data_IF_078364247408
#
_entry.id   IF_078364247408
#
_cell.length_a   1.000
_cell.length_b   1.000
_cell.length_c   1.000
_cell.angle_alpha   90.00
_cell.angle_beta   90.00
_cell.angle_gamma   90.00
#
_symmetry.space_group_name_H-M   'P 1'
#
loop_
_entity.id
_entity.type
_entity.pdbx_description
1 polymer ?
#
# COMPACT_ATOMS: atom_id res chain seq x y z
N UNK A 1 -14.72 4.06 3.08
CA UNK A 1 -12.45 4.40 3.51
C UNK A 1 -12.74 3.54 4.39
N UNK A 2 -11.00 2.93 4.89
CA UNK A 2 -11.01 2.79 6.44
C UNK A 2 -9.88 3.31 6.77
N UNK A 3 -8.87 3.46 8.36
CA UNK A 3 -7.80 3.94 8.73
C UNK A 3 -7.12 2.93 9.04
N UNK A 4 -5.86 2.61 8.95
CA UNK A 4 -4.94 1.71 9.58
C UNK A 4 -3.81 2.50 9.94
N UNK A 5 -3.20 1.91 10.87
CA UNK A 5 -2.16 2.19 11.50
C UNK A 5 -0.92 1.27 11.86
N UNK A 6 -0.04 1.96 11.64
CA UNK A 6 1.67 1.04 11.12
C UNK A 6 1.76 0.21 12.89
N UNK A 7 1.55 -0.98 12.64
CA UNK A 7 1.75 -1.65 13.90
C UNK A 7 3.48 -2.02 14.18
N UNK A 8 4.06 -2.70 12.89
CA UNK A 8 5.04 -3.34 13.15
C UNK A 8 6.03 -2.66 11.41
N UNK A 9 7.29 -2.24 11.68
CA UNK A 9 8.05 -2.54 10.00
C UNK A 9 9.65 -3.27 10.27
N UNK A 10 9.53 -4.44 9.68
CA UNK A 10 10.68 -5.28 9.91
C UNK A 10 11.41 -5.10 8.17
N UNK A 11 12.91 -5.28 8.47
CA UNK A 11 13.58 -5.21 7.15
C UNK A 11 13.42 -6.48 6.83
N UNK A 12 13.38 -7.04 5.26
CA UNK A 12 13.71 -8.55 5.19
C UNK A 12 15.04 -8.59 4.11
N UNK A 13 15.94 -9.01 4.61
CA UNK A 13 17.23 -8.65 4.48
C UNK A 13 17.47 -9.56 3.25
N UNK A 14 16.79 -10.57 3.40
CA UNK A 14 16.88 -11.64 1.89
C UNK A 14 16.70 -11.32 0.71
N UNK A 15 15.38 -10.22 0.55
CA UNK A 15 14.89 -9.50 -0.39
C UNK A 15 15.22 -8.09 -0.59
N UNK A 16 16.11 -7.98 0.37
CA UNK A 16 16.28 -6.42 0.45
C UNK A 16 15.46 -5.52 0.10
N UNK A 17 14.45 -5.78 1.15
CA UNK A 17 13.08 -4.63 1.26
C UNK A 17 12.94 -4.26 2.73
N UNK A 18 11.71 -3.92 3.03
CA UNK A 18 10.86 -3.26 4.16
C UNK A 18 10.20 -4.03 4.12
N UNK A 19 9.26 -5.18 5.01
CA UNK A 19 7.68 -5.11 5.48
C UNK A 19 7.29 -4.79 6.62
N UNK A 20 6.71 -3.80 6.20
CA UNK A 20 5.28 -2.76 6.88
C UNK A 20 4.07 -3.47 7.39
N UNK A 21 3.69 -3.81 8.79
CA UNK A 21 2.59 -3.84 8.89
C UNK A 21 1.71 -3.44 9.48
N UNK A 22 0.64 -2.73 8.84
CA UNK A 22 -0.30 -1.53 8.87
C UNK A 22 -1.79 -2.62 9.49
N UNK A 23 -2.31 -2.24 10.94
CA UNK A 23 -3.51 -2.60 11.62
C UNK A 23 -4.57 -1.76 11.05
N UNK A 24 -5.89 -2.24 11.21
CA UNK A 24 -7.39 -2.09 10.98
C UNK A 24 -7.67 -0.80 12.32
N UNK A 25 -7.23 0.23 11.94
CA UNK A 25 -7.92 1.28 13.33
C UNK A 25 -9.61 0.61 13.63
N UNK A 26 -10.36 0.49 15.00
CA UNK A 26 -12.28 -0.22 14.77
C UNK A 26 -12.30 1.20 15.35
N UNK A 27 -11.81 2.03 16.26
CA UNK A 27 -12.73 3.00 16.93
C UNK A 27 -13.48 3.84 16.24
N UNK A 28 -14.13 3.62 16.18
CA UNK A 28 -15.42 4.93 16.01
C UNK A 28 -15.56 5.91 14.90
N UNK A 29 -14.50 6.07 13.87
CA UNK A 29 -14.51 6.84 12.90
C UNK A 29 -14.42 6.21 11.34
N UNK A 30 -15.52 5.56 11.48
CA UNK A 30 -15.85 5.07 10.03
C UNK A 30 -16.54 6.43 8.71
N UNK A 31 -16.12 7.00 8.05
CA UNK A 31 -16.13 8.03 7.44
C UNK A 31 -17.37 7.21 6.32
N UNK A 32 -18.39 8.56 6.06
CA UNK A 32 -19.26 8.29 4.89
C UNK A 32 -18.69 7.92 3.52
N UNK A 33 -18.73 7.34 3.37
CA UNK A 33 -18.02 6.70 1.90
C UNK A 33 -18.84 6.41 0.63
N UNK A 34 -19.07 7.81 -0.26
CA UNK A 34 -20.16 8.24 -0.96
C UNK A 34 -19.09 7.59 -2.78
N UNK A 35 -17.99 6.92 -2.47
CA UNK A 35 -17.52 6.74 -3.24
C UNK A 35 -17.57 5.18 -3.60
N UNK A 36 -18.12 5.01 -5.22
CA UNK A 36 -19.00 3.49 -5.86
C UNK A 36 -17.84 2.33 -6.01
N UNK A 37 -17.27 2.38 -4.61
CA UNK A 37 -15.90 1.25 -4.71
C UNK A 37 -16.42 0.26 -3.44
N UNK A 38 -16.06 -0.71 -3.75
CA UNK A 38 -16.21 -2.23 -2.29
C UNK A 38 -15.71 -1.84 -1.31
N UNK A 39 -16.52 -1.75 0.08
CA UNK A 39 -16.24 -1.52 1.35
C UNK A 39 -15.24 -2.77 1.50
N UNK A 40 -14.00 -1.68 2.12
CA UNK A 40 -12.51 -2.27 2.44
C UNK A 40 -12.67 -3.26 4.03
N UNK A 41 -14.24 -3.15 4.41
CA UNK A 41 -14.33 -3.45 5.80
C UNK A 41 -13.55 -4.55 5.92
N UNK A 42 -13.79 -6.05 4.87
CA UNK A 42 -13.10 -6.97 4.85
C UNK A 42 -11.50 -7.33 5.43
N UNK A 43 -10.81 -6.43 5.03
CA UNK A 43 -9.51 -6.26 5.21
C UNK A 43 -9.23 -5.48 6.76
N UNK A 44 -8.66 -6.43 7.65
CA UNK A 44 -8.26 -6.22 8.98
C UNK A 44 -6.97 -6.16 8.97
N UNK A 45 -6.16 -6.29 8.00
CA UNK A 45 -4.21 -6.54 7.86
C UNK A 45 -3.73 -5.68 6.85
N UNK A 46 -3.11 -4.69 6.46
CA UNK A 46 -2.17 -4.29 5.07
C UNK A 46 -0.66 -4.50 5.30
N UNK A 47 -0.12 -5.09 4.48
CA UNK A 47 1.79 -5.72 4.69
C UNK A 47 1.66 -5.34 3.42
N UNK A 48 2.52 -3.80 3.65
CA UNK A 48 3.97 -3.27 2.28
C UNK A 48 5.17 -3.83 2.40
N UNK A 49 5.29 -4.31 0.81
CA UNK A 49 6.61 -4.45 1.24
C UNK A 49 7.19 -3.35 0.08
N UNK A 50 8.13 -2.43 0.48
CA UNK A 50 8.80 -1.55 -0.44
C UNK A 50 10.28 -1.62 0.20
N UNK A 51 11.00 -1.54 -1.65
CA UNK A 51 12.69 -1.87 -1.43
C UNK A 51 13.16 -0.34 -1.18
N UNK A 52 14.10 -0.17 -0.46
CA UNK A 52 14.58 1.20 -0.31
C UNK A 52 15.34 2.00 -1.04
N UNK A 53 15.31 3.12 -1.59
CA UNK A 53 15.11 4.67 -2.39
C UNK A 53 16.40 5.14 -2.28
N UNK A 54 17.56 5.16 -2.21
CA UNK A 54 18.69 5.96 -1.49
C UNK A 54 18.42 7.71 -2.24
N UNK A 55 18.23 7.42 -3.50
CA UNK A 55 18.37 8.74 -4.64
C UNK A 55 16.85 9.21 -4.68
N UNK A 56 15.81 8.40 -3.54
CA UNK A 56 14.58 9.00 -3.42
C UNK A 56 13.66 10.45 -3.58
N UNK A 57 15.18 11.46 -3.25
CA UNK A 57 15.08 13.06 -2.78
C UNK A 57 15.95 13.42 -3.50
N UNK A 58 16.49 13.04 -4.52
CA UNK A 58 17.90 13.59 -5.63
C UNK A 58 16.86 14.50 -6.33
N UNK A 59 17.16 15.44 -6.11
CA UNK A 59 16.58 16.67 -7.03
C UNK A 59 16.76 16.87 -8.75
N UNK A 60 17.77 15.90 -9.01
CA UNK A 60 17.72 15.07 -11.07
C UNK A 60 17.29 14.24 -11.23
N UNK A 61 16.22 13.57 -10.54
CA UNK A 61 15.22 12.63 -11.07
C UNK A 61 13.79 13.32 -10.63
N UNK A 62 13.06 12.80 -11.97
CA UNK A 62 11.93 13.06 -12.13
C UNK A 62 10.81 12.77 -11.27
N UNK A 63 9.48 13.19 -11.50
CA UNK A 63 8.69 13.33 -10.28
C UNK A 63 8.90 11.46 -9.58
N UNK A 64 8.60 11.41 -8.44
CA UNK A 64 8.81 10.20 -7.24
C UNK A 64 7.31 9.02 -7.75
N UNK A 65 7.26 8.51 -8.66
CA UNK A 65 6.57 7.67 -8.92
C UNK A 65 6.71 6.63 -8.42
N UNK A 66 6.02 6.21 -7.32
CA UNK A 66 5.93 4.78 -6.77
C UNK A 66 4.82 4.03 -7.18
N UNK A 67 4.75 3.05 -7.87
CA UNK A 67 3.37 2.17 -8.01
C UNK A 67 3.08 1.27 -7.25
N UNK A 68 1.75 0.59 -6.48
CA UNK A 68 1.76 0.30 -5.79
C UNK A 68 1.18 -1.15 -6.16
N UNK A 69 0.90 -2.15 -6.38
CA UNK A 69 0.74 -3.72 -6.54
C UNK A 69 0.21 -4.82 -5.92
N UNK A 70 -0.92 -5.28 -6.02
CA UNK A 70 -1.65 -6.29 -4.73
C UNK A 70 -1.33 -7.24 -5.17
N UNK A 71 -0.63 -7.85 -4.28
CA UNK A 71 -0.44 -9.16 -4.11
C UNK A 71 -1.30 -10.35 -4.06
N UNK A 72 -1.45 -11.62 -4.61
CA UNK A 72 -2.43 -12.13 -4.37
C UNK A 72 -1.64 -13.00 -3.24
N UNK A 73 -2.95 -13.23 -2.19
CA UNK A 73 -2.89 -13.74 -0.71
C UNK A 73 -3.63 -14.74 -0.33
N UNK A 74 -3.19 -15.97 -0.07
CA UNK A 74 -4.37 -16.80 0.75
C UNK A 74 -4.75 -16.47 1.86
N UNK A 75 -4.14 -15.06 2.77
CA UNK A 75 -4.96 -15.15 4.52
C UNK A 75 -6.11 -14.28 4.34
N UNK A 76 -6.88 -14.56 4.45
CA UNK A 76 -8.20 -14.29 4.56
C UNK A 76 -7.88 -12.81 5.67
N UNK A 77 -8.68 -11.41 5.09
CA UNK A 77 -8.69 -10.10 5.93
C UNK A 77 -7.07 -9.48 5.48
N UNK A 78 -6.49 -10.13 4.82
CA UNK A 78 -5.01 -9.07 5.10
C UNK A 78 -5.07 -9.28 3.13
N UNK A 79 -4.54 -7.84 2.85
CA UNK A 79 -3.78 -7.45 1.73
C UNK A 79 -2.38 -7.20 1.87
N UNK A 80 -2.03 -7.99 0.28
CA UNK A 80 -0.09 -7.62 0.81
C UNK A 80 -0.28 -6.53 -0.49
N UNK A 81 0.35 -5.20 -0.42
CA UNK A 81 0.76 -4.61 -1.12
C UNK A 81 2.63 -4.43 -1.68
N UNK A 82 3.11 -4.79 -2.69
CA UNK A 82 4.41 -4.45 -3.19
C UNK A 82 4.57 -2.54 -3.86
N UNK A 83 5.56 -2.23 -3.59
CA UNK A 83 5.58 -0.87 -4.16
C UNK A 83 7.16 -0.63 -3.67
N UNK A 84 7.36 0.22 -5.60
CA UNK A 84 8.49 -0.08 -6.15
C UNK A 84 7.84 0.91 -7.62
N UNK A 85 9.20 1.29 -8.39
CA UNK A 85 9.50 2.12 -9.70
C UNK A 85 7.77 1.92 -10.12
N UNK A 86 7.31 2.38 -11.19
CA UNK A 86 6.36 2.13 -12.03
C UNK A 86 6.88 1.67 -13.38
N UNK A 87 6.48 0.21 -13.88
CA UNK A 87 6.59 0.10 -15.12
C UNK A 87 6.15 1.00 -16.13
N UNK A 88 6.57 0.72 -17.17
CA UNK A 88 6.17 1.62 -18.89
C UNK A 88 4.73 1.12 -18.68
N UNK A 89 3.94 2.46 -19.44
CA UNK A 89 2.66 2.04 -19.35
C UNK A 89 1.82 1.63 -18.09
N UNK A 90 2.31 2.18 -16.85
CA UNK A 90 1.21 1.45 -15.89
C UNK A 90 1.03 2.73 -15.54
N UNK A 91 -0.37 3.13 -15.75
CA UNK A 91 -1.05 4.12 -15.58
C UNK A 91 -2.15 4.13 -14.23
N UNK A 92 -1.98 5.26 -13.52
CA UNK A 92 -2.28 5.09 -12.21
C UNK A 92 -4.09 5.98 -12.89
N UNK A 93 -4.76 5.04 -12.59
CA UNK A 93 -5.95 5.54 -13.40
C UNK A 93 -7.14 4.77 -11.99
N UNK A 94 -7.82 6.57 -11.52
CA UNK A 94 -8.91 6.18 -10.97
C UNK A 94 -10.16 6.46 -12.05
N UNK A 95 -10.51 5.09 -12.46
CA UNK A 95 -11.85 5.04 -13.78
C UNK A 95 -12.78 5.44 -12.13
N UNK A 96 -13.04 6.10 -12.68
CA UNK A 96 -14.73 7.19 -12.33
C UNK A 96 -15.30 7.02 -13.00
N UNK A 97 -16.21 6.11 -13.28
CA UNK A 97 -17.81 5.74 -13.68
C UNK A 97 -18.58 6.61 -13.36
#
# INVERSE_FOLDING_TARGET
PRVYFLSNALPDLALHRTGSEYMRWYDDWDPQCDWNMSDPSEIDRVIVYKKPDPDRWNKDKAPRRDCCRVIPTKKSGTMVIDVGACKVDEIVEFSVK
#
